data_IF_126745309189
#
_entry.id   IF_126745309189
#
_cell.length_a   1.000
_cell.length_b   1.000
_cell.length_c   1.000
_cell.angle_alpha   90.00
_cell.angle_beta   90.00
_cell.angle_gamma   90.00
#
_symmetry.space_group_name_H-M   'P 1'
#
loop_
_entity.id
_entity.type
_entity.pdbx_description
1 polymer ?
#
# COMPACT_ATOMS: atom_id res chain seq x y z
N UNK A 1 63.80 30.49 -4.23
CA UNK A 1 62.32 31.36 -4.80
C UNK A 1 61.55 31.32 -6.11
N UNK A 2 60.89 30.56 -5.06
CA UNK A 2 59.43 31.57 -5.24
C UNK A 2 58.98 32.35 -5.87
N UNK A 3 57.90 31.98 -6.70
CA UNK A 3 56.86 33.31 -7.27
C UNK A 3 55.33 32.37 -7.38
N UNK A 4 54.60 32.22 -6.76
CA UNK A 4 52.94 31.81 -7.06
C UNK A 4 52.66 32.89 -7.50
N UNK A 5 51.81 32.80 -8.70
CA UNK A 5 51.20 33.87 -9.12
C UNK A 5 49.66 33.72 -8.87
N UNK A 6 48.93 34.46 -8.08
CA UNK A 6 47.36 34.93 -7.70
C UNK A 6 46.74 34.87 -8.38
N UNK A 7 46.01 34.50 -9.64
CA UNK A 7 45.35 35.34 -10.12
C UNK A 7 43.90 35.54 -9.39
N UNK A 8 43.41 36.30 -9.29
CA UNK A 8 42.16 37.42 -8.89
C UNK A 8 40.55 37.12 -9.56
N UNK A 9 39.75 36.45 -8.58
CA UNK A 9 38.49 36.26 -9.47
C UNK A 9 37.74 37.53 -8.72
N UNK A 10 36.99 38.49 -9.83
CA UNK A 10 36.09 39.36 -10.10
C UNK A 10 34.84 38.69 -10.13
N UNK A 11 34.17 39.22 -8.70
CA UNK A 11 32.21 38.78 -8.85
C UNK A 11 32.20 39.76 -9.65
N UNK A 12 30.92 38.94 -10.66
CA UNK A 12 30.10 40.26 -11.26
C UNK A 12 28.68 39.39 -10.31
N UNK A 13 28.21 40.28 -10.04
CA UNK A 13 26.76 40.03 -9.39
C UNK A 13 25.73 40.48 -10.82
N UNK A 14 24.79 40.34 -11.50
CA UNK A 14 24.14 40.27 -12.56
C UNK A 14 22.85 39.95 -11.55
N UNK A 15 21.96 40.89 -11.29
CA UNK A 15 19.82 40.72 -10.76
C UNK A 15 19.62 39.99 -11.69
N UNK A 16 18.63 38.99 -11.65
CA UNK A 16 17.71 39.09 -12.63
C UNK A 16 16.83 37.61 -12.40
N UNK A 17 15.98 37.12 -12.35
CA UNK A 17 14.88 36.68 -12.26
C UNK A 17 14.96 34.57 -12.04
N UNK A 18 13.88 34.10 -11.30
CA UNK A 18 13.39 32.96 -11.33
C UNK A 18 13.86 31.92 -10.30
N UNK A 19 12.89 31.97 -9.43
CA UNK A 19 12.67 30.87 -8.76
C UNK A 19 13.29 29.31 -9.15
N UNK A 20 14.07 28.55 -8.45
CA UNK A 20 14.14 27.34 -8.00
C UNK A 20 14.57 26.96 -6.58
N UNK A 21 13.86 26.69 -6.02
CA UNK A 21 14.56 26.32 -4.56
C UNK A 21 15.30 25.08 -4.74
N UNK A 22 16.03 24.56 -5.18
CA UNK A 22 16.72 23.47 -5.48
C UNK A 22 18.26 23.71 -4.60
N UNK A 23 17.86 23.25 -3.39
CA UNK A 23 19.57 22.71 -2.85
C UNK A 23 19.92 21.76 -3.14
N UNK A 24 21.05 22.21 -4.09
CA UNK A 24 22.18 21.09 -4.09
C UNK A 24 23.17 21.06 -3.32
N UNK A 25 23.14 19.61 -3.03
CA UNK A 25 23.89 18.95 -1.72
C UNK A 25 25.16 18.88 -2.58
N UNK A 26 26.40 20.05 -2.71
CA UNK A 26 27.49 19.88 -3.00
C UNK A 26 28.37 19.32 -1.93
N UNK A 27 28.09 17.83 -2.06
CA UNK A 27 29.67 16.62 -1.09
C UNK A 27 30.64 17.50 -1.35
N UNK A 28 31.57 18.25 -0.40
CA UNK A 28 33.04 18.26 -0.68
C UNK A 28 33.63 16.98 -0.22
N UNK A 29 33.93 15.91 -1.05
CA UNK A 29 34.92 15.13 -1.13
C UNK A 29 36.12 15.81 -2.83
N UNK A 30 37.29 15.74 -1.88
CA UNK A 30 37.98 16.27 -2.68
C UNK A 30 39.32 15.15 -2.02
N UNK A 31 38.95 14.30 -2.99
CA UNK A 31 40.22 12.56 -3.16
C UNK A 31 40.38 11.88 -3.96
N UNK A 32 41.91 11.89 -4.40
CA UNK A 32 42.52 11.62 -5.33
C UNK A 32 42.15 10.42 -6.62
N UNK A 33 41.75 10.85 -7.56
CA UNK A 33 41.67 10.08 -8.95
C UNK A 33 43.34 9.12 -9.00
N UNK A 34 42.95 7.72 -8.62
CA UNK A 34 43.97 6.93 -8.67
C UNK A 34 43.66 5.49 -7.87
N UNK A 35 42.85 4.73 -8.99
CA UNK A 35 43.42 2.96 -8.73
C UNK A 35 41.91 2.72 -8.97
N UNK A 36 41.83 1.97 -10.29
CA UNK A 36 40.49 0.58 -10.31
C UNK A 36 41.00 -0.40 -9.26
N UNK A 37 40.38 -0.27 -8.88
CA UNK A 37 39.72 -1.69 -7.90
C UNK A 37 38.10 -2.24 -8.56
N UNK A 38 37.79 -3.53 -8.89
CA UNK A 38 37.16 -4.08 -9.09
C UNK A 38 35.75 -4.01 -7.93
N UNK A 39 34.58 -2.86 -8.09
CA UNK A 39 33.70 -2.75 -7.30
C UNK A 39 32.94 -3.94 -7.99
N UNK A 40 32.29 -4.57 -7.68
CA UNK A 40 31.16 -5.61 -7.73
C UNK A 40 30.19 -4.91 -7.50
N UNK A 41 29.65 -4.33 -8.76
CA UNK A 41 28.07 -3.84 -9.10
C UNK A 41 27.10 -4.37 -8.24
N UNK A 42 27.32 -4.26 -7.01
CA UNK A 42 26.00 -4.34 -5.68
C UNK A 42 24.84 -3.81 -6.23
N UNK A 43 23.71 -4.19 -7.05
CA UNK A 43 22.48 -3.66 -7.38
C UNK A 43 22.23 -3.36 -5.80
N UNK A 44 22.07 -2.14 -6.03
CA UNK A 44 21.53 -1.21 -4.77
C UNK A 44 20.12 -1.45 -5.16
N UNK A 45 19.15 -2.73 -4.35
CA UNK A 45 18.11 -2.73 -4.47
C UNK A 45 16.83 -1.78 -4.04
N UNK A 46 16.08 -1.03 -4.63
CA UNK A 46 15.52 -0.39 -4.27
C UNK A 46 13.78 -0.45 -3.55
N UNK A 47 13.06 0.02 -2.83
CA UNK A 47 11.80 0.11 -2.69
C UNK A 47 10.94 -0.22 -3.45
N UNK A 48 10.88 -0.04 -4.77
CA UNK A 48 10.06 -0.19 -5.72
C UNK A 48 10.49 -1.18 -6.21
N UNK A 49 11.81 -1.93 -6.29
CA UNK A 49 12.48 -3.27 -7.06
C UNK A 49 11.64 -4.00 -5.95
N UNK A 50 11.54 -4.01 -4.54
CA UNK A 50 11.15 -4.85 -3.87
C UNK A 50 8.87 -5.28 -3.92
N UNK A 51 8.66 -2.98 -4.22
CA UNK A 51 7.23 -3.36 -3.86
C UNK A 51 6.71 -4.02 -5.06
N UNK A 52 7.41 -3.89 -5.94
CA UNK A 52 6.86 -4.16 -7.66
C UNK A 52 5.81 -3.39 -8.19
N UNK A 53 4.24 -3.95 -8.23
CA UNK A 53 2.82 -4.22 -8.84
C UNK A 53 2.12 -3.63 -7.28
N UNK A 54 2.96 -3.81 -6.18
CA UNK A 54 2.16 -3.61 -4.92
C UNK A 54 1.99 -1.52 -4.61
N UNK A 55 3.21 -0.86 -5.03
CA UNK A 55 3.08 0.42 -5.28
C UNK A 55 1.34 0.76 -5.66
N UNK A 56 0.59 1.82 -4.65
CA UNK A 56 -0.26 3.17 -5.40
C UNK A 56 0.53 3.36 -6.64
N UNK A 57 0.17 3.57 -7.93
CA UNK A 57 0.90 4.09 -8.72
C UNK A 57 0.36 5.74 -8.68
N UNK A 58 1.57 6.69 -9.03
CA UNK A 58 1.15 8.14 -9.03
C UNK A 58 0.16 8.32 -10.08
N UNK A 59 -0.26 7.84 -11.12
CA UNK A 59 -1.31 8.56 -11.65
C UNK A 59 -2.59 8.07 -11.48
N UNK A 60 -2.52 6.69 -10.11
CA UNK A 60 -3.87 6.27 -9.68
C UNK A 60 -5.24 7.10 -9.39
N UNK A 61 -6.28 7.25 -9.04
CA UNK A 61 -7.40 8.22 -8.81
C UNK A 61 -6.84 8.97 -7.12
N UNK A 62 -7.47 9.97 -7.27
CA UNK A 62 -7.31 10.96 -5.94
C UNK A 62 -7.52 10.12 -4.95
N UNK A 63 -9.28 9.34 -4.65
CA UNK A 63 -9.48 8.84 -3.68
C UNK A 63 -9.22 8.12 -3.68
N UNK A 64 -7.77 7.13 -3.61
CA UNK A 64 -7.01 6.21 -3.17
C UNK A 64 -5.94 7.20 -1.88
N UNK A 65 -5.34 8.21 -2.91
CA UNK A 65 -4.63 9.30 -1.94
C UNK A 65 -5.48 9.87 -1.21
N UNK A 66 -6.72 9.80 -0.99
CA UNK A 66 -6.89 10.81 0.16
C UNK A 66 -7.80 9.51 1.22
N UNK A 67 -8.08 8.34 0.81
CA UNK A 67 -8.42 7.69 1.88
C UNK A 67 -6.57 6.94 2.66
N UNK A 68 -5.42 7.42 1.81
CA UNK A 68 -4.10 6.76 2.61
C UNK A 68 -3.84 8.04 3.20
N UNK A 69 -4.28 9.48 2.98
CA UNK A 69 -3.62 10.81 3.78
C UNK A 69 -5.11 10.53 5.37
N UNK A 70 -5.97 10.23 4.84
CA UNK A 70 -7.04 9.67 6.36
C UNK A 70 -6.47 8.99 7.09
N UNK A 71 -5.91 7.73 6.69
CA UNK A 71 -5.39 6.39 7.46
C UNK A 71 -3.94 7.42 8.14
N UNK A 72 -3.21 7.72 7.51
CA UNK A 72 -1.90 8.35 7.86
C UNK A 72 -2.64 9.82 9.42
N UNK A 73 -3.72 10.50 8.88
CA UNK A 73 -4.03 11.41 10.15
C UNK A 73 -4.33 10.47 11.22
N UNK A 74 -5.30 9.56 10.90
CA UNK A 74 -5.64 8.64 12.43
C UNK A 74 -4.68 7.72 13.22
N UNK A 75 -3.48 7.43 12.16
CA UNK A 75 -2.76 6.50 12.57
C UNK A 75 -1.74 7.09 14.17
N UNK A 76 -1.70 6.03 14.74
CA UNK A 76 -1.00 6.22 16.34
C UNK A 76 0.12 6.19 16.43
N UNK A 77 0.93 5.48 15.17
CA UNK A 77 2.11 5.45 14.84
C UNK A 77 3.35 6.77 15.30
N UNK A 78 4.32 6.42 16.57
CA UNK A 78 5.11 7.35 16.28
C UNK A 78 6.37 7.39 15.73
N UNK A 79 6.55 6.51 15.40
CA UNK A 79 8.06 6.02 14.26
C UNK A 79 7.85 6.43 12.98
N UNK A 80 7.44 7.57 12.76
CA UNK A 80 7.21 7.73 11.62
C UNK A 80 8.44 8.52 10.78
N UNK A 81 8.58 8.22 9.48
CA UNK A 81 9.73 9.16 8.80
C UNK A 81 9.69 10.50 9.02
N UNK A 82 9.86 11.35 9.35
CA UNK A 82 10.16 13.15 9.45
C UNK A 82 9.32 13.69 8.39
N UNK A 83 9.74 13.29 7.84
CA UNK A 83 8.36 13.97 6.33
C UNK A 83 6.93 13.16 5.86
N UNK A 84 6.79 12.43 6.67
CA UNK A 84 5.46 11.73 7.24
C UNK A 84 4.77 12.00 8.22
N UNK A 85 5.59 12.75 9.37
CA UNK A 85 4.86 13.02 10.32
C UNK A 85 4.81 14.26 9.93
N UNK A 86 5.19 15.26 9.19
CA UNK A 86 5.06 16.44 8.86
C UNK A 86 3.72 16.67 8.29
N UNK A 87 3.26 15.65 7.07
CA UNK A 87 2.49 15.25 6.30
C UNK A 87 0.91 15.08 7.44
N UNK A 88 1.65 14.11 8.53
CA UNK A 88 0.50 13.85 9.32
C UNK A 88 -0.17 15.11 10.39
N UNK A 89 0.98 15.70 10.29
CA UNK A 89 0.85 16.61 11.60
C UNK A 89 0.08 17.86 11.02
N UNK A 90 -0.05 18.66 9.76
CA UNK A 90 -0.24 19.27 8.84
C UNK A 90 -1.56 19.27 8.37
N UNK A 91 -2.40 19.92 8.89
CA UNK A 91 -3.98 20.03 8.05
C UNK A 91 -3.54 20.60 6.48
N UNK A 92 -3.10 21.59 6.66
CA UNK A 92 -2.69 22.24 5.03
C UNK A 92 -2.13 21.36 4.29
N UNK A 93 -1.67 20.46 4.53
CA UNK A 93 -0.79 19.01 3.36
C UNK A 93 -2.48 18.05 2.91
N UNK A 94 -1.90 17.86 1.51
CA UNK A 94 -3.19 17.25 0.70
C UNK A 94 -2.54 15.91 0.25
N UNK A 95 -3.13 15.18 -0.52
CA UNK A 95 -3.07 14.07 -0.94
C UNK A 95 -1.79 14.09 -2.31
N UNK A 96 -1.32 15.15 -2.93
CA UNK A 96 -0.28 15.43 -3.23
C UNK A 96 1.00 15.43 -2.72
N UNK A 97 0.89 15.65 -1.23
CA UNK A 97 2.41 16.08 -0.30
C UNK A 97 2.69 14.45 -0.55
N UNK A 98 1.48 13.92 0.49
CA UNK A 98 1.92 11.72 0.58
C UNK A 98 2.28 11.49 -0.33
N UNK A 99 1.48 11.70 -2.00
CA UNK A 99 1.86 10.98 -2.92
C UNK A 99 3.03 11.54 -3.56
N UNK A 100 3.65 12.38 -3.25
CA UNK A 100 5.26 12.77 -3.91
C UNK A 100 6.16 11.92 -2.47
N UNK A 101 6.14 12.28 -1.15
CA UNK A 101 6.72 11.22 -0.31
C UNK A 101 6.66 9.64 -0.74
N UNK A 102 5.72 9.26 -1.09
CA UNK A 102 5.77 8.15 -1.69
C UNK A 102 6.75 7.44 -2.93
N UNK A 103 6.40 8.64 -3.93
CA UNK A 103 6.95 8.38 -5.26
C UNK A 103 8.85 8.82 -4.56
N UNK A 104 9.43 9.92 -3.58
CA UNK A 104 10.52 9.95 -3.49
C UNK A 104 10.91 9.03 -2.52
N UNK A 105 10.22 8.17 -1.68
CA UNK A 105 10.37 7.27 -0.97
C UNK A 105 11.00 5.81 -1.84
N UNK A 106 10.00 5.45 -3.08
CA UNK A 106 9.98 4.16 -3.50
C UNK A 106 11.27 4.31 -4.15
N UNK A 107 12.32 5.30 -4.57
CA UNK A 107 13.24 5.58 -5.50
C UNK A 107 14.40 5.21 -4.43
N UNK A 108 14.35 5.39 -3.08
CA UNK A 108 15.66 5.13 -1.96
C UNK A 108 15.94 3.62 -1.52
N UNK A 109 17.28 3.15 -1.10
CA UNK A 109 17.59 2.21 -1.07
C UNK A 109 16.83 0.97 -0.10
N UNK A 110 16.28 -0.11 -0.44
CA UNK A 110 15.66 -0.69 0.63
C UNK A 110 16.77 -1.10 1.74
N UNK A 111 16.22 -0.95 2.79
CA UNK A 111 16.73 -0.97 4.10
C UNK A 111 15.55 -1.76 5.05
N UNK A 112 15.69 -2.75 5.39
CA UNK A 112 14.86 -3.97 6.09
C UNK A 112 14.40 -2.66 7.56
N UNK A 113 13.37 -3.03 7.46
CA UNK A 113 13.03 -2.23 8.86
C UNK A 113 13.08 -0.68 9.29
N UNK A 114 13.38 0.11 7.91
CA UNK A 114 13.34 1.37 8.44
C UNK A 114 11.73 2.06 8.32
N UNK A 115 12.08 2.99 8.78
CA UNK A 115 11.30 4.21 8.64
C UNK A 115 10.55 4.43 7.22
N UNK A 116 10.93 4.48 6.46
CA UNK A 116 10.94 4.94 5.15
C UNK A 116 10.19 2.99 4.53
N UNK A 117 10.73 2.44 4.69
CA UNK A 117 9.49 0.98 4.34
C UNK A 117 8.92 0.61 4.81
N UNK A 118 8.48 0.97 6.37
CA UNK A 118 6.97 0.94 7.15
C UNK A 118 6.45 1.61 6.72
N UNK A 119 6.19 2.57 6.29
CA UNK A 119 5.89 3.85 6.09
C UNK A 119 5.13 3.93 4.09
N UNK A 120 6.20 3.06 3.48
CA UNK A 120 5.40 2.55 2.32
C UNK A 120 4.52 1.19 2.59
N UNK A 121 4.73 0.45 3.42
CA UNK A 121 4.23 -0.36 3.40
C UNK A 121 2.56 -0.32 4.02
N UNK A 122 2.44 0.83 5.07
CA UNK A 122 1.72 1.33 5.42
C UNK A 122 0.63 1.97 4.38
N UNK A 123 1.22 3.59 3.96
CA UNK A 123 0.49 3.98 3.27
C UNK A 123 0.78 4.16 1.91
N UNK A 124 1.48 3.98 1.09
CA UNK A 124 2.05 3.70 -0.34
C UNK A 124 1.68 1.92 -1.19
N UNK A 125 1.12 1.30 -0.43
CA UNK A 125 0.74 0.12 -0.91
C UNK A 125 -0.64 0.27 -1.08
N UNK A 126 -0.78 -1.02 -2.09
CA UNK A 126 -2.45 -0.61 -2.49
C UNK A 126 -2.88 -2.02 -1.55
N UNK A 127 -4.37 -1.31 -1.15
CA UNK A 127 -5.02 -2.74 -0.23
C UNK A 127 -5.93 -3.79 -0.87
N UNK A 128 -5.99 -5.07 -0.31
CA UNK A 128 -6.93 -5.61 -0.79
C UNK A 128 -7.90 -5.53 -1.33
N UNK A 129 -9.06 -4.30 -1.19
CA UNK A 129 -9.86 -3.72 -1.76
C UNK A 129 -9.89 -3.11 -2.60
N UNK A 130 -8.44 -2.37 -2.99
CA UNK A 130 -8.07 -2.27 -4.00
C UNK A 130 -7.53 -3.19 -5.40
N UNK A 131 -7.66 -4.12 -4.93
CA UNK A 131 -7.36 -5.49 -6.27
C UNK A 131 -8.93 -6.11 -6.16
N UNK A 132 -9.42 -6.17 -5.33
CA UNK A 132 -10.83 -7.54 -5.79
C UNK A 132 -11.30 -6.52 -7.10
N UNK A 133 -11.49 -5.25 -6.46
CA UNK A 133 -12.15 -4.42 -7.56
C UNK A 133 -13.59 -3.45 -7.29
N UNK A 134 -13.71 -2.21 -7.72
CA UNK A 134 -15.16 -1.73 -7.32
C UNK A 134 -15.98 -2.67 -7.86
N UNK A 135 -17.12 -1.98 -6.66
CA UNK A 135 -18.23 -2.58 -6.86
C UNK A 135 -18.33 -4.03 -6.55
N UNK A 136 -17.36 -4.97 -6.31
CA UNK A 136 -18.10 -6.38 -5.71
C UNK A 136 -17.27 -6.50 -4.53
N UNK A 137 -17.13 -5.36 -3.63
CA UNK A 137 -16.94 -6.07 -2.04
C UNK A 137 -18.10 -5.77 -1.49
N UNK A 138 -19.18 -6.23 -0.47
CA UNK A 138 -19.93 -6.01 0.50
C UNK A 138 -19.26 -5.17 1.35
N UNK A 139 -19.84 -3.86 0.76
CA UNK A 139 -19.63 -2.73 1.92
C UNK A 139 -20.32 -1.82 2.42
N UNK A 140 -21.48 -2.29 2.95
CA UNK A 140 -22.44 -1.78 3.67
C UNK A 140 -22.94 -3.40 4.77
N UNK A 141 -23.41 -2.74 6.05
CA UNK A 141 -22.81 -3.71 6.94
C UNK A 141 -24.66 -4.00 7.22
N UNK A 142 -24.66 -5.18 7.98
CA UNK A 142 -26.36 -5.91 8.36
C UNK A 142 -26.99 -5.84 6.89
N UNK A 143 -26.70 -5.98 5.78
CA UNK A 143 -27.32 -6.20 4.67
C UNK A 143 -27.60 -7.81 4.32
N UNK A 144 -28.65 -7.83 3.63
CA UNK A 144 -28.53 -9.40 2.81
C UNK A 144 -27.66 -9.75 2.06
N UNK A 145 -26.34 -9.09 1.46
CA UNK A 145 -25.58 -9.32 0.90
C UNK A 145 -24.38 -10.41 2.10
N UNK A 146 -24.63 -9.51 3.34
CA UNK A 146 -23.68 -10.77 4.18
C UNK A 146 -24.61 -11.63 4.93
N UNK A 147 -25.90 -11.97 4.01
CA UNK A 147 -26.58 -13.47 4.78
C UNK A 147 -26.19 -13.91 3.56
N UNK A 148 -26.12 -14.14 2.58
CA UNK A 148 -25.38 -14.43 1.60
C UNK A 148 -24.35 -15.19 1.23
N UNK A 149 -23.17 -14.04 1.93
CA UNK A 149 -22.00 -14.49 2.05
C UNK A 149 -21.66 -15.64 2.91
N UNK A 150 -22.45 -15.09 4.16
CA UNK A 150 -22.30 -16.24 5.58
C UNK A 150 -22.76 -17.56 4.47
N UNK A 151 -23.64 -17.48 3.86
CA UNK A 151 -24.66 -19.04 3.67
C UNK A 151 -23.32 -19.78 2.55
N UNK A 152 -22.69 -18.92 1.77
CA UNK A 152 -21.26 -19.04 1.03
C UNK A 152 -20.53 -19.84 1.84
N UNK A 153 -20.02 -19.23 2.80
CA UNK A 153 -19.12 -19.95 3.46
C UNK A 153 -19.76 -20.91 3.98
N UNK A 154 -20.85 -20.89 5.30
CA UNK A 154 -21.41 -22.02 5.59
C UNK A 154 -21.17 -23.20 5.11
N UNK A 155 -21.88 -22.82 3.37
CA UNK A 155 -21.99 -24.39 2.38
C UNK A 155 -20.41 -24.67 1.35
N UNK A 156 -19.65 -23.95 2.01
CA UNK A 156 -18.42 -24.24 1.64
C UNK A 156 -17.55 -25.34 2.10
N UNK A 157 -16.41 -25.96 1.30
CA UNK A 157 -15.87 -27.07 1.45
C UNK A 157 -14.53 -26.57 2.15
N UNK A 158 -14.76 -27.48 3.45
CA UNK A 158 -13.90 -26.91 4.37
C UNK A 158 -12.41 -27.43 4.49
N UNK A 159 -11.87 -28.70 3.28
CA UNK A 159 -10.56 -28.63 2.95
C UNK A 159 -9.81 -27.98 2.08
N UNK A 160 -10.80 -26.46 1.47
CA UNK A 160 -10.18 -25.77 0.85
C UNK A 160 -10.08 -24.10 1.45
N UNK A 161 -10.67 -24.15 2.94
CA UNK A 161 -10.91 -23.27 3.21
C UNK A 161 -9.05 -23.00 4.27
N UNK A 162 -9.01 -21.68 4.27
CA UNK A 162 -8.16 -21.30 5.29
C UNK A 162 -8.73 -21.43 6.95
N UNK A 163 -7.23 -21.32 7.89
CA UNK A 163 -7.63 -21.76 9.12
C UNK A 163 -8.27 -20.90 9.64
N UNK A 164 -8.37 -19.54 9.51
CA UNK A 164 -9.06 -18.55 9.74
C UNK A 164 -10.71 -18.92 9.30
N UNK A 165 -11.10 -18.90 7.88
CA UNK A 165 -12.00 -19.16 7.40
C UNK A 165 -13.07 -20.41 7.75
N UNK A 166 -12.43 -21.36 8.03
CA UNK A 166 -13.06 -22.83 9.13
C UNK A 166 -13.31 -22.08 10.34
N UNK A 167 -12.80 -21.66 11.37
CA UNK A 167 -12.84 -20.66 12.83
C UNK A 167 -14.94 -19.84 12.62
N UNK A 168 -14.85 -18.89 11.38
CA UNK A 168 -16.00 -18.36 11.19
C UNK A 168 -16.88 -19.18 10.62
N UNK A 169 -16.52 -20.30 9.58
CA UNK A 169 -17.73 -21.02 9.06
C UNK A 169 -18.07 -22.03 10.57
N UNK A 170 -17.42 -21.89 11.20
CA UNK A 170 -18.23 -23.08 12.29
C UNK A 170 -18.74 -22.18 13.51
N UNK A 171 -18.28 -20.60 13.43
CA UNK A 171 -19.16 -19.76 13.99
C UNK A 171 -20.56 -19.66 13.22
N UNK A 172 -20.86 -19.02 11.76
CA UNK A 172 -21.76 -19.67 11.97
C UNK A 172 -22.65 -20.49 11.32
N UNK A 173 -21.78 -21.77 11.39
CA UNK A 173 -22.88 -22.97 11.36
C UNK A 173 -23.42 -23.24 12.81
N UNK A 174 -22.92 -22.61 14.19
CA UNK A 174 -24.07 -21.93 15.14
C UNK A 174 -24.44 -21.13 15.25
N UNK A 175 -24.45 -19.86 14.27
CA UNK A 175 -25.42 -18.99 14.30
C UNK A 175 -25.80 -18.02 13.22
N UNK A 176 -26.44 -18.49 12.85
CA UNK A 176 -26.65 -18.24 11.01
C UNK A 176 -26.69 -16.87 10.82
N UNK A 177 -27.20 -15.86 12.17
CA UNK A 177 -27.06 -14.39 12.22
C UNK A 177 -26.15 -13.82 12.85
N UNK A 178 -24.91 -14.68 12.60
CA UNK A 178 -23.63 -13.85 13.22
C UNK A 178 -23.23 -12.68 12.27
N UNK A 179 -22.34 -11.71 12.93
CA UNK A 179 -21.84 -10.83 11.80
C UNK A 179 -20.18 -10.80 11.71
N UNK A 180 -19.91 -11.87 12.12
CA UNK A 180 -18.54 -12.34 12.29
C UNK A 180 -17.65 -12.51 11.11
N UNK A 181 -18.08 -13.18 9.96
CA UNK A 181 -17.26 -12.91 8.86
C UNK A 181 -17.59 -11.48 8.31
N UNK A 182 -18.47 -10.19 8.20
CA UNK A 182 -18.65 -9.10 8.25
C UNK A 182 -18.01 -8.14 8.91
N UNK A 183 -17.65 -8.59 9.94
CA UNK A 183 -16.45 -7.84 11.05
C UNK A 183 -14.88 -8.20 10.62
N UNK A 184 -14.61 -10.03 10.21
CA UNK A 184 -13.87 -9.93 9.78
C UNK A 184 -12.72 -9.27 8.29
N UNK A 185 -13.97 -9.51 7.58
CA UNK A 185 -14.35 -8.58 6.09
C UNK A 185 -13.45 -7.43 6.52
N UNK A 186 -14.35 -6.40 6.61
CA UNK A 186 -13.82 -5.16 7.08
C UNK A 186 -12.65 -4.94 7.95
N UNK A 187 -12.42 -5.45 8.68
CA UNK A 187 -10.66 -5.76 9.35
C UNK A 187 -9.55 -5.85 7.99
N UNK A 188 -10.14 -6.82 7.13
CA UNK A 188 -8.52 -7.53 6.63
C UNK A 188 -8.92 -6.39 4.85
N UNK A 189 -9.89 -6.08 4.86
CA UNK A 189 -9.95 -5.56 3.52
C UNK A 189 -9.13 -4.41 3.11
N UNK A 190 -8.41 -3.50 4.40
CA UNK A 190 -7.51 -2.67 4.41
C UNK A 190 -6.11 -2.91 4.52
N UNK A 191 -5.85 -4.28 4.66
CA UNK A 191 -4.83 -5.20 4.80
C UNK A 191 -3.78 -4.88 3.64
N UNK A 192 -2.35 -4.56 3.55
CA UNK A 192 -1.91 -4.46 2.34
C UNK A 192 -2.09 -5.47 1.27
N UNK A 193 -1.91 -5.50 0.03
CA UNK A 193 -1.84 -6.24 -0.50
C UNK A 193 -0.30 -6.90 -0.91
N UNK A 194 -0.54 -8.55 -0.54
CA UNK A 194 0.97 -8.73 -0.84
C UNK A 194 0.95 -9.63 -2.38
N UNK A 195 0.10 -10.57 -2.64
CA UNK A 195 0.07 -10.77 -3.65
C UNK A 195 -1.26 -11.92 -3.85
N UNK A 196 -1.12 -12.30 -4.82
CA UNK A 196 -2.84 -12.84 -5.81
C UNK A 196 -2.83 -14.21 -5.04
N UNK A 197 -1.46 -14.78 -4.61
CA UNK A 197 -2.03 -16.54 -4.34
C UNK A 197 -1.94 -15.88 -2.34
N UNK A 198 -1.79 -14.84 -2.08
CA UNK A 198 -2.09 -14.26 -0.46
C UNK A 198 -2.96 -15.11 0.13
N UNK A 199 -3.25 -15.77 1.11
CA UNK A 199 -4.35 -16.63 1.81
C UNK A 199 -5.51 -15.59 2.29
N UNK A 200 -4.97 -14.26 2.51
CA UNK A 200 -5.90 -13.54 3.11
C UNK A 200 -6.58 -12.28 1.82
N UNK A 201 -5.80 -12.62 1.03
CA UNK A 201 -6.75 -11.59 -0.28
C UNK A 201 -7.36 -12.99 -1.04
N UNK A 202 -6.70 -14.61 -0.87
CA UNK A 202 -7.75 -15.47 -1.30
C UNK A 202 -9.70 -15.15 -0.80
N UNK A 203 -9.04 -15.43 0.09
CA UNK A 203 -10.23 -15.46 1.38
C UNK A 203 -11.15 -14.24 0.86
N UNK A 204 -10.66 -13.03 1.34
CA UNK A 204 -11.64 -11.83 1.18
C UNK A 204 -12.17 -11.36 -0.40
N UNK A 205 -11.61 -12.27 -1.54
CA UNK A 205 -12.04 -11.87 -2.12
C UNK A 205 -13.18 -13.00 -2.97
N UNK A 206 -12.78 -14.01 -2.17
CA UNK A 206 -13.96 -15.28 -2.73
C UNK A 206 -15.23 -14.64 -1.75
N UNK A 207 -14.75 -14.59 -0.01
CA UNK A 207 -15.98 -14.66 0.52
C UNK A 207 -16.29 -13.09 1.29
N UNK A 208 -16.24 -12.20 1.07
CA UNK A 208 -16.25 -10.29 1.03
C UNK A 208 -16.76 -10.04 0.03
N UNK A 209 -16.87 -10.59 -1.29
CA UNK A 209 -17.58 -10.24 -2.36
C UNK A 209 -19.11 -10.43 -2.34
N UNK A 210 -19.40 -9.65 -2.88
CA UNK A 210 -21.06 -9.75 -3.57
C UNK A 210 -21.36 -11.19 -4.26
N UNK A 211 -22.38 -12.21 -3.56
CA UNK A 211 -22.45 -13.14 -4.28
C UNK A 211 -23.44 -12.86 -5.30
N UNK A 212 -23.09 -13.45 -6.68
CA UNK A 212 -23.67 -13.09 -7.83
C UNK A 212 -24.78 -14.13 -8.12
N UNK A 213 -25.69 -14.14 -8.29
CA UNK A 213 -26.96 -15.03 -8.29
C UNK A 213 -27.12 -16.15 -9.03
N UNK A 214 -26.27 -16.30 -10.14
CA UNK A 214 -25.88 -16.87 -11.18
C UNK A 214 -25.89 -18.74 -10.64
N UNK A 215 -25.41 -19.10 -9.93
CA UNK A 215 -25.49 -20.38 -9.13
C UNK A 215 -26.28 -20.90 -8.55
N UNK A 216 -27.60 -20.45 -7.92
CA UNK A 216 -28.20 -21.23 -7.34
C UNK A 216 -29.41 -21.67 -8.57
N UNK A 217 -29.60 -22.63 -9.66
CA UNK A 217 -30.46 -22.92 -10.68
C UNK A 217 -30.11 -24.16 -11.03
N UNK A 218 -30.43 -25.56 -9.91
CA UNK A 218 -30.82 -26.76 -10.99
C UNK A 218 -30.81 -27.83 -9.70
N UNK A 219 -31.63 -28.11 -8.97
CA UNK A 219 -32.06 -29.63 -8.19
C UNK A 219 -33.47 -29.38 -7.92
N UNK A 220 -34.21 -29.55 -8.45
CA UNK A 220 -35.52 -29.23 -7.89
C UNK A 220 -36.05 -30.83 -8.69
N UNK A 221 -36.79 -31.38 -7.65
CA UNK A 221 -36.37 -33.36 -8.23
C UNK A 221 -38.40 -33.13 -9.20
N UNK A 222 -37.79 -34.07 -10.45
CA UNK A 222 -38.73 -35.07 -11.36
C UNK A 222 -40.02 -35.33 -10.56
N UNK A 223 -41.14 -34.70 -10.54
CA UNK A 223 -42.17 -35.83 -9.64
C UNK A 223 -43.12 -35.15 -11.08
N UNK A 224 -43.60 -36.29 -12.00
CA UNK A 224 -45.09 -36.08 -12.32
C UNK A 224 -45.10 -37.34 -13.07
N UNK A 225 -45.42 -38.49 -12.87
CA UNK A 225 -46.80 -39.17 -13.48
C UNK A 225 -46.65 -39.39 -15.10
#
# INVERSE_FOLDING_TARGET
MSSLVFTKLAFVSSAGVVGTVGVMYVGSKVADFSSVSDDVDSIIETVSDKYKNRLIKSNSNDQKWKSRLEKLRKSLKQDLDPELEKIKSDNSKKESDLKQWCDSAAIQPWEKDSRIVKGIEDFCTLTIKDQVGKGKLISKTGTEEWKLANGKLRDFKEDKLSNEMKKLQDEIKKNESSDVLEKWCFNNMEDPFIDAKDVKYLDVSTFCVKVSQKSQGKTGPDSTT
#
